data_IF_007597059935
#
_entry.id   IF_007597059935
#
_cell.length_a   1.000
_cell.length_b   1.000
_cell.length_c   1.000
_cell.angle_alpha   90.00
_cell.angle_beta   90.00
_cell.angle_gamma   90.00
#
_symmetry.space_group_name_H-M   'P 1'
#
loop_
_entity.id
_entity.type
_entity.pdbx_description
1 polymer ?
#
# COMPACT_ATOMS: atom_id res chain seq x y z
N UNK A 1 -4.29 -8.38 16.03
CA UNK A 1 -3.13 -8.54 14.53
C UNK A 1 -3.16 -9.49 13.60
N UNK A 2 -2.59 -10.45 13.84
CA UNK A 2 -2.72 -11.74 12.85
C UNK A 2 -4.04 -11.90 12.34
N UNK A 3 -5.13 -12.14 13.08
CA UNK A 3 -6.37 -12.61 12.66
C UNK A 3 -6.84 -11.48 12.21
N UNK A 4 -7.12 -10.28 12.48
CA UNK A 4 -7.61 -9.41 12.53
C UNK A 4 -7.36 -9.32 10.77
N UNK A 5 -6.13 -9.36 10.46
CA UNK A 5 -5.42 -9.35 8.98
C UNK A 5 -6.00 -10.22 8.28
N UNK A 6 -6.18 -11.43 8.49
CA UNK A 6 -6.79 -12.62 7.58
C UNK A 6 -8.36 -12.56 7.42
N UNK A 7 -8.90 -11.88 8.78
CA UNK A 7 -10.02 -11.44 8.22
C UNK A 7 -10.50 -10.44 7.28
N UNK A 8 -9.70 -9.48 6.93
CA UNK A 8 -10.05 -8.56 6.21
C UNK A 8 -9.62 -8.88 4.55
N UNK A 9 -8.85 -10.24 4.99
CA UNK A 9 -8.20 -10.74 3.62
C UNK A 9 -9.15 -11.78 3.13
N UNK A 10 -10.34 -12.25 3.76
CA UNK A 10 -11.40 -12.83 2.98
C UNK A 10 -12.40 -12.19 2.76
N UNK A 11 -12.16 -10.77 2.40
CA UNK A 11 -13.47 -10.03 2.03
C UNK A 11 -13.35 -10.08 0.95
N UNK A 12 -12.41 -10.31 -0.23
CA UNK A 12 -12.76 -11.01 -1.97
C UNK A 12 -10.19 -11.44 -1.85
N UNK A 13 -11.06 -11.59 -3.24
CA UNK A 13 -9.31 -12.31 -3.86
C UNK A 13 -9.27 -11.17 -5.23
N UNK A 14 -9.82 -10.43 -5.33
CA UNK A 14 -10.40 -9.43 -6.60
C UNK A 14 -9.52 -7.91 -5.94
N UNK A 15 -7.48 -7.94 -5.89
CA UNK A 15 -7.32 -7.02 -5.88
C UNK A 15 -6.99 -5.18 -6.32
N UNK A 16 -6.92 -3.83 -5.51
CA UNK A 16 -6.93 -2.66 -5.96
C UNK A 16 -5.50 -2.09 -5.31
N UNK A 17 -4.20 -2.12 -6.23
CA UNK A 17 -3.35 -2.22 -5.53
C UNK A 17 -2.99 -1.14 -5.97
N UNK A 18 -1.77 -0.49 -5.10
CA UNK A 18 -0.85 0.69 -5.28
C UNK A 18 0.00 0.49 -6.69
N UNK A 19 -0.12 1.24 -7.45
CA UNK A 19 0.70 0.72 -8.77
C UNK A 19 2.62 1.46 -8.47
N UNK A 20 2.94 0.87 -6.78
CA UNK A 20 4.45 0.69 -6.70
C UNK A 20 4.74 -0.44 -6.04
N UNK A 21 6.10 -0.52 -5.43
CA UNK A 21 6.93 -1.92 -5.63
C UNK A 21 6.28 -2.60 -4.46
N UNK A 22 5.72 -1.85 -3.29
CA UNK A 22 4.69 -2.36 -2.22
C UNK A 22 3.96 -2.88 -2.28
N UNK A 23 2.77 -2.27 -3.12
CA UNK A 23 1.87 -2.65 -4.02
C UNK A 23 1.92 -4.08 -4.84
N UNK A 24 3.44 -4.05 -5.58
CA UNK A 24 3.26 -5.22 -6.08
C UNK A 24 3.71 -6.36 -5.39
N UNK A 25 5.15 -5.91 -4.49
CA UNK A 25 5.19 -7.40 -3.57
C UNK A 25 4.01 -7.94 -2.88
N UNK A 26 3.01 -7.45 -2.14
CA UNK A 26 1.57 -7.40 -1.70
C UNK A 26 1.12 -8.34 -2.36
N UNK A 27 0.64 -8.32 -3.35
CA UNK A 27 -0.27 -8.54 -4.47
C UNK A 27 0.68 -9.84 -4.61
N UNK A 28 1.66 -10.17 -4.76
CA UNK A 28 2.47 -11.25 -5.35
C UNK A 28 2.03 -11.98 -3.81
N UNK A 29 2.57 -11.81 -3.03
CA UNK A 29 2.31 -12.43 -1.45
C UNK A 29 0.65 -13.06 -1.54
N UNK A 30 0.20 -12.48 -1.63
CA UNK A 30 -1.78 -12.67 -1.84
C UNK A 30 -1.70 -14.03 -2.59
N UNK A 31 -1.81 -13.80 -3.79
CA UNK A 31 -1.75 -14.88 -5.26
C UNK A 31 -1.02 -15.97 -4.38
N UNK A 32 -0.13 -15.99 -3.88
CA UNK A 32 0.58 -17.38 -3.59
C UNK A 32 0.23 -17.85 -2.37
N UNK A 33 -0.20 -17.09 -1.80
CA UNK A 33 -1.50 -17.17 -0.13
C UNK A 33 -2.80 -18.13 -0.60
N UNK A 34 -3.42 -16.71 -1.24
CA UNK A 34 -4.95 -17.70 -1.41
C UNK A 34 -5.72 -17.52 -2.75
N UNK A 35 -4.43 -17.38 -4.16
CA UNK A 35 -4.87 -17.19 -5.61
C UNK A 35 -5.54 -15.94 -5.72
N UNK A 36 -5.06 -14.49 -4.95
CA UNK A 36 -5.80 -13.45 -5.55
C UNK A 36 -5.34 -12.98 -6.44
N UNK A 37 -5.29 -12.37 -7.37
CA UNK A 37 -5.27 -11.33 -8.46
C UNK A 37 -5.53 -10.27 -8.35
N UNK A 38 -5.04 -9.36 -9.46
CA UNK A 38 -4.85 -7.87 -9.34
C UNK A 38 -5.96 -7.58 -10.68
N UNK A 39 -7.19 -6.29 -10.46
CA UNK A 39 -8.53 -6.11 -11.03
C UNK A 39 -8.26 -4.53 -10.90
N UNK A 40 -7.53 -3.95 -10.14
CA UNK A 40 -6.93 -2.76 -10.19
C UNK A 40 -6.08 -2.26 -10.12
N UNK A 41 -5.50 -0.88 -9.93
CA UNK A 41 -4.85 0.24 -9.16
C UNK A 41 -5.20 1.17 -8.53
N UNK A 42 -4.58 1.72 -7.47
CA UNK A 42 -5.06 3.20 -6.99
C UNK A 42 -4.16 4.12 -6.81
N UNK A 43 -3.64 5.08 -6.98
CA UNK A 43 -2.09 5.86 -6.74
C UNK A 43 -2.66 7.68 -5.83
N UNK A 44 -3.75 7.00 -5.03
CA UNK A 44 -4.28 8.29 -4.23
C UNK A 44 -5.13 9.33 -4.82
N UNK A 45 -4.63 9.09 -7.08
CA UNK A 45 -5.26 9.99 -7.59
C UNK A 45 -6.20 9.21 -8.32
N UNK A 46 -6.03 8.28 -9.29
CA UNK A 46 -6.06 7.88 -10.24
C UNK A 46 -6.49 6.25 -10.03
N UNK A 47 -7.47 5.65 -10.52
CA UNK A 47 -8.25 4.68 -9.77
C UNK A 47 -8.10 4.14 -11.52
N UNK A 48 -7.92 2.92 -11.58
CA UNK A 48 -7.96 2.01 -13.03
C UNK A 48 -8.29 0.39 -12.48
N UNK A 49 -8.89 0.12 -13.49
CA UNK A 49 -10.16 -1.54 -13.53
C UNK A 49 -9.74 -2.19 -14.56
N UNK A 50 -9.94 -3.17 -14.13
CA UNK A 50 -10.68 -4.35 -15.69
C UNK A 50 -11.95 -3.92 -15.96
N UNK A 51 -12.36 -4.89 -17.12
CA UNK A 51 -13.48 -4.24 -17.03
C UNK A 51 -15.02 -5.04 -16.21
N UNK A 52 -15.51 -4.50 -15.87
CA UNK A 52 -16.74 -4.84 -15.55
C UNK A 52 -16.62 -4.84 -13.72
N UNK A 53 -15.31 -4.76 -13.69
CA UNK A 53 -15.20 -4.77 -12.08
C UNK A 53 -15.84 -3.88 -11.21
N UNK A 54 -16.39 -3.89 -10.27
CA UNK A 54 -17.22 -2.92 -8.84
C UNK A 54 -15.53 -2.80 -8.02
N UNK A 55 -15.34 -1.95 -7.43
CA UNK A 55 -14.49 -1.39 -6.57
C UNK A 55 -14.47 -1.16 -5.48
N UNK A 56 -15.95 -1.80 -5.53
CA UNK A 56 -16.79 -1.98 -3.76
C UNK A 56 -16.79 -3.78 -3.65
N UNK A 57 -16.10 -4.24 -4.55
CA UNK A 57 -16.51 -6.02 -4.25
C UNK A 57 -14.76 -6.20 -4.10
N UNK A 58 -14.16 -5.01 -4.18
CA UNK A 58 -12.58 -5.44 -4.55
C UNK A 58 -11.83 -5.26 -2.99
N UNK A 59 -10.91 -5.77 -2.63
CA UNK A 59 -9.72 -5.41 -1.51
C UNK A 59 -8.97 -4.38 -1.80
N UNK A 60 -8.75 -2.89 -1.77
CA UNK A 60 -7.70 -2.46 -1.31
C UNK A 60 -6.66 -2.70 -0.74
N UNK A 61 -5.72 -2.89 -1.58
CA UNK A 61 -4.13 -3.27 -0.65
C UNK A 61 -3.14 -2.15 -0.82
N UNK A 62 -2.11 -2.28 0.30
CA UNK A 62 -1.42 -0.74 -0.01
C UNK A 62 -2.20 0.66 0.00
N UNK A 63 -3.64 0.58 0.19
CA UNK A 63 -4.30 2.18 -0.24
C UNK A 63 -5.09 1.71 0.97
N UNK A 64 -5.23 2.95 1.40
CA UNK A 64 -5.92 3.38 2.89
C UNK A 64 -7.35 4.17 2.06
N UNK A 65 -8.36 3.57 2.30
CA UNK A 65 -9.56 4.17 2.02
C UNK A 65 -10.24 4.56 2.97
N UNK A 66 -11.14 5.59 2.76
CA UNK A 66 -11.89 6.36 4.00
C UNK A 66 -13.09 5.95 3.59
N UNK A 67 -13.87 5.21 3.04
CA UNK A 67 -15.01 4.59 2.67
C UNK A 67 -15.17 3.87 3.49
N UNK A 68 -16.88 3.67 3.88
CA UNK A 68 -17.43 2.07 4.37
C UNK A 68 -17.71 1.22 3.37
N UNK A 69 -17.61 1.90 1.74
CA UNK A 69 -18.30 0.77 1.03
C UNK A 69 -16.50 -0.05 0.58
N UNK A 70 -15.71 0.33 1.06
CA UNK A 70 -14.29 0.55 0.35
C UNK A 70 -13.55 -0.17 1.14
N UNK A 71 -13.37 -1.65 1.00
CA UNK A 71 -12.08 -2.77 2.35
C UNK A 71 -10.94 -2.30 1.89
N UNK A 72 -10.22 -2.38 2.68
CA UNK A 72 -8.66 -1.65 2.77
C UNK A 72 -7.39 -2.59 3.60
N UNK A 73 -6.79 -2.83 3.64
CA UNK A 73 -5.44 -2.70 4.36
C UNK A 73 -4.41 -1.97 3.43
N UNK A 74 -3.51 -1.37 4.40
CA UNK A 74 -2.80 -0.74 4.58
C UNK A 74 -2.17 0.22 5.69
N UNK A 75 -1.23 0.73 5.23
CA UNK A 75 -0.25 1.28 6.50
C UNK A 75 -0.18 2.80 7.07
N UNK A 76 -1.08 3.74 6.13
CA UNK A 76 -0.84 4.83 6.19
C UNK A 76 -1.13 5.72 7.65
N UNK A 77 -0.59 7.19 8.07
CA UNK A 77 -1.24 7.27 9.26
C UNK A 77 -2.59 7.94 8.97
N UNK A 78 -3.51 7.78 9.54
CA UNK A 78 -5.03 7.90 9.69
C UNK A 78 -5.69 8.95 11.29
N UNK A 79 -6.37 9.50 11.11
CA UNK A 79 -7.03 9.58 12.56
C UNK A 79 -7.80 8.13 12.75
N UNK A 80 -8.27 8.04 13.90
CA UNK A 80 -8.42 7.11 14.43
C UNK A 80 -10.18 6.96 14.22
N UNK A 81 -10.99 8.35 14.07
CA UNK A 81 -12.22 8.06 14.04
C UNK A 81 -12.39 8.97 12.60
N UNK A 82 -12.29 7.81 11.99
CA UNK A 82 -12.86 7.96 10.20
C UNK A 82 -13.87 7.40 9.87
N UNK A 83 -13.63 7.46 8.18
CA UNK A 83 -14.79 7.00 7.45
C UNK A 83 -14.52 5.60 7.22
N UNK A 84 -12.89 4.51 7.83
CA UNK A 84 -12.31 3.37 7.15
C UNK A 84 -13.26 2.19 7.28
N UNK A 85 -13.83 1.68 6.45
CA UNK A 85 -14.97 0.36 6.80
C UNK A 85 -14.13 0.18 7.93
N UNK A 86 -15.37 -0.97 8.37
CA UNK A 86 -15.35 -1.83 9.99
C UNK A 86 -14.59 -3.12 9.59
N UNK A 87 -14.58 -3.86 8.33
CA UNK A 87 -13.87 -4.78 7.54
C UNK A 87 -12.38 -4.59 7.35
N UNK A 88 -12.14 -3.37 7.43
CA UNK A 88 -10.47 -2.80 7.04
C UNK A 88 -9.84 -2.73 7.96
N UNK A 89 -8.04 -3.01 7.52
CA UNK A 89 -7.21 -3.36 8.81
C UNK A 89 -6.15 -2.08 8.74
N UNK A 90 -5.47 -1.17 9.61
CA UNK A 90 -4.48 -0.31 9.19
C UNK A 90 -4.01 -0.67 10.65
N UNK A 91 -2.79 -0.85 10.98
CA UNK A 91 -2.05 -1.08 12.10
C UNK A 91 -1.61 -0.13 13.18
N UNK A 92 -1.75 0.65 12.81
CA UNK A 92 -1.74 2.19 13.21
C UNK A 92 -2.74 2.38 14.21
N UNK A 93 -4.49 2.40 13.20
CA UNK A 93 -5.95 2.56 14.36
C UNK A 93 -5.52 1.08 15.01
N UNK A 94 -5.04 -0.06 15.12
CA UNK A 94 -5.41 -0.79 15.69
C UNK A 94 -4.91 -0.94 16.90
N UNK A 95 -3.50 -0.62 17.01
CA UNK A 95 -2.74 -0.24 17.93
C UNK A 95 -2.74 1.36 18.63
N UNK A 96 -4.00 2.09 18.17
CA UNK A 96 -4.24 3.55 18.73
C UNK A 96 -3.10 4.44 18.69
N UNK A 97 -2.60 4.38 17.58
CA UNK A 97 -1.29 4.93 17.09
C UNK A 97 -1.55 6.84 16.62
N UNK A 98 -1.57 7.74 16.87
CA UNK A 98 -1.85 9.40 16.58
C UNK A 98 -0.52 9.84 16.54
N UNK A 99 0.52 9.20 16.94
CA UNK A 99 1.92 10.39 16.98
C UNK A 99 2.60 9.84 15.54
N UNK A 100 2.60 10.86 14.18
CA UNK A 100 3.73 10.28 12.82
C UNK A 100 4.58 9.75 12.96
N UNK A 101 5.57 10.15 13.91
CA UNK A 101 6.67 9.50 14.39
C UNK A 101 6.75 7.76 14.83
N UNK A 102 5.46 7.68 15.17
CA UNK A 102 5.38 6.29 16.19
C UNK A 102 4.66 5.28 14.85
N UNK A 103 4.45 6.12 13.89
CA UNK A 103 3.30 5.11 12.59
C UNK A 103 3.91 4.04 12.36
N UNK A 104 3.73 2.80 11.56
CA UNK A 104 4.31 1.85 11.25
C UNK A 104 5.42 2.00 9.96
N UNK A 105 6.16 1.43 10.55
CA UNK A 105 7.51 2.13 9.56
C UNK A 105 8.39 0.75 8.81
N UNK A 106 7.13 -0.23 8.30
CA UNK A 106 7.51 -1.15 7.06
C UNK A 106 6.60 -1.09 6.31
N UNK A 107 6.59 -1.53 5.01
CA UNK A 107 5.76 -1.45 3.81
C UNK A 107 4.53 -2.28 4.30
N UNK A 108 3.25 -2.40 3.59
CA UNK A 108 2.16 -3.03 3.68
C UNK A 108 2.72 -4.79 3.69
N UNK A 109 3.65 -4.92 2.90
CA UNK A 109 4.12 -6.49 2.33
C UNK A 109 4.51 -7.27 3.31
N UNK A 110 5.05 -6.55 4.59
CA UNK A 110 5.57 -7.13 5.85
C UNK A 110 4.03 -7.66 6.30
N UNK A 111 3.12 -6.52 6.56
CA UNK A 111 2.07 -7.32 7.90
C UNK A 111 1.38 -8.47 7.04
N UNK A 112 1.46 -8.61 5.09
CA UNK A 112 0.92 -9.96 4.56
C UNK A 112 1.75 -10.77 4.84
N UNK A 113 3.36 -10.88 4.99
CA UNK A 113 3.96 -11.94 5.04
C UNK A 113 3.63 -12.03 6.87
N UNK A 114 3.69 -11.74 7.56
CA UNK A 114 3.34 -12.29 9.11
C UNK A 114 2.27 -12.87 9.16
N UNK A 115 1.33 -12.12 8.68
CA UNK A 115 -0.25 -12.63 8.68
C UNK A 115 -0.37 -14.06 7.96
N UNK A 116 0.32 -14.09 6.75
CA UNK A 116 0.13 -15.27 5.73
C UNK A 116 0.94 -16.33 6.26
N UNK A 117 2.43 -16.02 6.57
CA UNK A 117 3.37 -17.14 6.67
C UNK A 117 3.92 -17.65 5.47
N UNK A 118 3.53 -16.84 4.15
CA UNK A 118 3.94 -17.66 2.76
C UNK A 118 5.18 -17.43 2.92
N UNK A 119 6.06 -18.62 2.26
CA UNK A 119 7.70 -18.74 1.57
C UNK A 119 8.04 -17.94 0.88
N UNK A 120 8.95 -17.10 1.94
CA UNK A 120 9.92 -15.93 1.12
C UNK A 120 11.48 -16.67 0.59
N UNK A 121 11.28 -16.41 -1.19
CA UNK A 121 12.56 -16.15 -1.37
C UNK A 121 13.49 -15.09 -0.90
N UNK A 122 14.76 -15.20 -1.34
CA UNK A 122 15.68 -14.05 -0.99
C UNK A 122 15.71 -12.96 -1.49
N UNK A 123 14.84 -13.10 -3.14
CA UNK A 123 14.68 -12.36 -3.82
C UNK A 123 13.46 -11.32 -3.04
N UNK A 124 12.32 -12.06 -2.63
CA UNK A 124 11.35 -11.57 -2.19
C UNK A 124 11.71 -10.62 -1.21
N UNK A 125 12.81 -11.10 0.32
CA UNK A 125 13.29 -10.19 1.30
C UNK A 125 13.62 -9.04 0.76
N UNK A 126 14.50 -9.26 -0.37
CA UNK A 126 14.69 -7.86 -0.57
C UNK A 126 14.28 -6.87 -1.28
N UNK A 127 12.88 -7.25 -2.16
CA UNK A 127 12.18 -6.04 -2.51
C UNK A 127 11.57 -5.86 -1.72
N UNK A 128 10.91 -6.22 -0.75
CA UNK A 128 10.54 -5.95 0.66
C UNK A 128 11.23 -5.06 1.06
N UNK A 129 12.16 -4.93 1.35
CA UNK A 129 13.12 -3.95 2.26
C UNK A 129 13.42 -3.26 1.17
N UNK A 130 13.02 -2.98 0.23
CA UNK A 130 12.99 -2.11 -0.94
C UNK A 130 12.38 -0.92 -0.88
N UNK A 131 10.62 -1.88 -0.75
CA UNK A 131 9.35 -1.57 -0.64
C UNK A 131 9.26 -0.40 0.46
N UNK A 132 8.67 1.04 0.25
CA UNK A 132 8.42 2.09 1.29
C UNK A 132 9.74 2.25 1.63
N UNK A 133 10.95 2.51 1.47
CA UNK A 133 12.43 2.48 1.64
C UNK A 133 12.86 2.03 3.27
N UNK A 134 11.69 0.91 3.46
CA UNK A 134 11.48 -0.17 4.89
C UNK A 134 13.17 -0.60 5.46
N UNK A 135 14.35 -1.00 4.40
CA UNK A 135 15.72 -0.88 5.18
C UNK A 135 16.13 0.25 5.40
N UNK A 136 16.01 1.53 4.75
CA UNK A 136 16.67 2.48 4.81
C UNK A 136 15.70 3.48 6.46
N UNK A 137 14.66 3.13 6.60
CA UNK A 137 14.21 3.26 8.07
C UNK A 137 14.50 3.46 8.91
N UNK A 138 15.01 1.92 8.95
CA UNK A 138 16.11 1.34 10.00
C UNK A 138 17.00 2.03 10.34
N UNK A 139 17.71 2.92 9.10
CA UNK A 139 18.84 3.59 9.63
C UNK A 139 18.50 5.14 10.55
N UNK A 140 16.96 5.63 10.24
CA UNK A 140 17.04 6.88 10.77
C UNK A 140 15.49 7.00 11.97
N UNK A 141 14.97 5.40 11.94
CA UNK A 141 13.68 5.74 13.21
C UNK A 141 14.17 3.98 13.89
N UNK A 142 15.51 3.40 13.93
CA UNK A 142 15.44 2.38 14.28
C UNK A 142 15.01 1.73 15.54
N UNK A 143 14.52 2.60 16.72
CA UNK A 143 13.99 2.26 18.03
C UNK A 143 12.21 2.32 17.60
N UNK A 144 11.85 3.09 17.07
CA UNK A 144 10.34 2.74 16.09
C UNK A 144 10.12 1.49 15.62
N UNK A 145 11.27 1.27 14.53
CA UNK A 145 11.51 -0.39 13.65
C UNK A 145 11.27 -1.82 14.76
N UNK A 146 12.77 -1.24 15.73
CA UNK A 146 12.44 -2.58 16.84
C UNK A 146 11.45 -2.57 17.58
N UNK A 147 10.70 -1.54 18.40
CA UNK A 147 9.61 -1.45 19.07
C UNK A 147 8.17 -1.90 18.08
N UNK A 148 7.91 -1.76 16.69
CA UNK A 148 6.87 -2.20 15.99
C UNK A 148 7.45 -4.18 15.51
N UNK A 149 8.32 -4.29 15.88
CA UNK A 149 9.37 -5.75 15.80
C UNK A 149 8.76 -6.48 16.68
N UNK A 150 8.55 -5.74 18.30
CA UNK A 150 8.28 -7.28 19.22
C UNK A 150 6.08 -7.35 19.07
N UNK A 151 5.76 -6.37 17.94
CA UNK A 151 4.05 -6.83 18.12
C UNK A 151 4.32 -7.98 16.65
N UNK A 152 5.29 -8.59 16.22
CA UNK A 152 5.52 -8.77 14.68
C UNK A 152 6.36 -9.86 14.09
N UNK A 153 6.82 -10.57 15.61
CA UNK A 153 8.17 -11.37 15.20
C UNK A 153 7.82 -12.84 13.98
N UNK A 154 8.56 -11.91 13.16
CA UNK A 154 9.01 -12.72 11.62
C UNK A 154 10.08 -12.85 11.10
N UNK A 155 10.94 -13.64 10.50
CA UNK A 155 11.98 -13.74 9.60
C UNK A 155 12.32 -12.29 8.89
N UNK A 156 11.01 -11.89 8.41
CA UNK A 156 11.14 -10.68 7.48
C UNK A 156 11.88 -9.46 7.96
N UNK A 157 10.47 -9.33 9.52
CA UNK A 157 11.04 -8.27 10.37
C UNK A 157 12.56 -8.70 11.05
N UNK A 158 12.74 -10.30 10.96
CA UNK A 158 14.14 -9.71 11.87
C UNK A 158 15.59 -9.47 10.75
N UNK A 159 15.32 -10.06 9.70
CA UNK A 159 16.00 -9.01 8.22
C UNK A 159 16.41 -8.07 8.09
N UNK A 160 15.40 -6.90 7.97
CA UNK A 160 15.02 -5.62 8.45
C UNK A 160 15.94 -4.91 9.65
N UNK A 161 15.64 -5.80 10.72
CA UNK A 161 16.46 -5.41 12.25
C UNK A 161 17.85 -5.47 12.40
N UNK A 162 18.06 -6.39 11.87
CA UNK A 162 19.69 -7.39 11.72
C UNK A 162 20.17 -6.23 11.02
N UNK A 163 19.99 -5.82 10.46
CA UNK A 163 20.60 -4.50 9.65
C UNK A 163 21.91 -4.96 8.75
N UNK A 164 22.02 -5.70 8.18
CA UNK A 164 23.46 -7.05 7.85
C UNK A 164 24.32 -5.76 6.66
N UNK A 165 25.55 -6.17 6.54
CA UNK A 165 26.27 -6.06 5.90
C UNK A 165 25.80 -6.21 4.30
N UNK A 166 24.95 -7.46 4.10
CA UNK A 166 24.63 -8.11 3.07
C UNK A 166 23.09 -7.45 2.91
N UNK A 167 22.40 -7.19 4.04
CA UNK A 167 21.15 -6.66 3.49
C UNK A 167 21.02 -5.18 2.72
N UNK A 168 22.26 -4.37 3.50
CA UNK A 168 22.60 -2.98 3.30
C UNK A 168 23.20 -3.09 1.58
N UNK A 169 24.38 -3.95 1.25
CA UNK A 169 24.72 -4.23 0.02
C UNK A 169 23.45 -4.90 -0.89
N UNK A 170 22.61 -5.52 -1.16
CA UNK A 170 21.18 -6.28 -1.97
C UNK A 170 20.45 -4.69 -1.69
N UNK A 171 20.04 -3.89 -0.65
CA UNK A 171 19.10 -2.73 -0.90
C UNK A 171 19.91 -1.73 -2.07
N UNK A 172 21.37 -1.31 -1.61
CA UNK A 172 21.62 -0.72 -2.28
C UNK A 172 22.22 -0.95 -3.92
N UNK A 173 21.77 -2.13 -4.41
CA UNK A 173 21.55 -2.86 -5.64
C UNK A 173 20.50 -2.93 -6.00
N UNK A 174 19.40 -3.26 -5.37
CA UNK A 174 17.61 -2.75 -6.05
C UNK A 174 17.39 -1.77 -5.94
N UNK A 175 18.35 -0.42 -5.12
CA UNK A 175 17.93 0.91 -5.63
C UNK A 175 18.95 0.80 -7.29
N UNK A 176 19.37 0.25 -7.69
CA UNK A 176 20.11 0.61 -9.02
C UNK A 176 19.47 -0.48 -10.05
N UNK A 177 18.67 -1.16 -9.59
CA UNK A 177 18.02 -1.80 -10.71
C UNK A 177 16.39 -1.45 -10.86
N UNK A 178 16.39 -1.11 -9.80
CA UNK A 178 14.62 -0.15 -9.74
C UNK A 178 15.08 1.21 -9.47
N UNK A 179 14.94 2.02 -10.34
CA UNK A 179 14.91 2.71 -10.37
C UNK A 179 14.19 3.86 -9.61
N UNK A 180 12.73 3.26 -9.65
CA UNK A 180 11.93 4.58 -9.52
C UNK A 180 11.32 3.62 -8.73
N UNK A 181 10.19 3.99 -7.35
CA UNK A 181 9.85 2.85 -6.90
C UNK A 181 8.36 3.05 -7.18
N UNK A 182 7.38 4.11 -8.31
CA UNK A 182 6.93 3.79 -9.09
C UNK A 182 6.63 3.61 -10.32
N UNK A 183 6.04 2.93 -10.82
CA UNK A 183 5.93 1.99 -12.23
C UNK A 183 5.39 2.89 -13.09
N UNK A 184 4.60 4.09 -12.78
CA UNK A 184 3.66 5.32 -13.06
C UNK A 184 4.22 6.21 -13.17
N UNK A 185 3.67 7.34 -14.16
CA UNK A 185 3.80 8.55 -14.10
C UNK A 185 2.40 9.37 -14.10
N UNK A 186 1.53 10.05 -12.57
CA UNK A 186 1.00 10.82 -12.84
C UNK A 186 0.67 11.90 -13.67
N UNK A 187 1.82 11.90 -14.76
CA UNK A 187 1.64 13.05 -15.80
C UNK A 187 1.57 12.50 -17.17
N UNK A 188 1.22 11.23 -17.47
CA UNK A 188 0.84 10.38 -18.48
C UNK A 188 -0.65 10.75 -18.56
N UNK A 189 -0.95 10.73 -20.08
CA UNK A 189 -2.34 10.76 -20.28
C UNK A 189 -2.98 9.58 -20.16
N UNK A 190 -4.41 8.97 -20.29
CA UNK A 190 -5.26 7.57 -19.79
C UNK A 190 -3.71 6.81 -20.67
N UNK A 191 -4.39 7.09 -21.50
CA UNK A 191 -3.67 5.59 -22.41
C UNK A 191 -2.74 5.17 -22.34
N UNK A 192 -1.39 6.00 -22.24
CA UNK A 192 -0.39 5.71 -22.19
C UNK A 192 0.10 5.58 -20.43
N UNK A 193 -1.13 6.04 -19.71
CA UNK A 193 -0.78 5.36 -18.38
C UNK A 193 -1.55 3.71 -18.05
N UNK A 194 -2.30 3.59 -19.00
CA UNK A 194 -3.13 2.25 -18.53
C UNK A 194 -1.73 1.11 -19.43
N UNK A 195 -1.25 1.60 -20.85
CA UNK A 195 -0.39 1.01 -20.92
C UNK A 195 0.53 0.73 -20.38
N UNK A 196 1.56 1.33 -19.72
CA UNK A 196 2.85 1.49 -18.62
C UNK A 196 2.35 0.77 -17.69
N UNK A 197 1.17 0.64 -16.85
CA UNK A 197 1.09 -0.08 -15.96
C UNK A 197 0.53 -1.42 -16.32
N UNK A 198 0.01 -1.63 -17.36
CA UNK A 198 -0.46 -3.36 -17.85
C UNK A 198 1.13 -3.93 -18.25
N UNK A 199 1.84 -3.17 -19.29
CA UNK A 199 3.20 -3.46 -19.71
C UNK A 199 4.00 -4.06 -18.06
N UNK A 200 4.19 -3.52 -16.89
CA UNK A 200 4.66 -3.21 -15.88
C UNK A 200 4.12 -4.56 -15.32
N UNK A 201 2.77 -4.67 -15.01
CA UNK A 201 1.85 -6.16 -14.48
C UNK A 201 2.77 -7.28 -15.29
N UNK A 202 2.62 -7.14 -16.45
CA UNK A 202 2.90 -8.29 -17.29
C UNK A 202 4.60 -8.75 -16.88
N UNK A 203 5.38 -7.05 -17.29
CA UNK A 203 6.45 -7.57 -17.03
C UNK A 203 7.05 -8.25 -15.86
N UNK A 204 6.36 -8.42 -14.49
CA UNK A 204 6.95 -8.83 -13.12
C UNK A 204 6.16 -10.40 -13.02
N UNK A 205 5.54 -10.19 -14.14
CA UNK A 205 4.57 -11.74 -13.95
C UNK A 205 3.71 -11.87 -13.02
N UNK A 206 2.48 -10.90 -12.95
CA UNK A 206 1.53 -10.32 -11.98
C UNK A 206 0.57 -11.66 -12.30
N UNK A 207 -0.40 -11.87 -11.51
CA UNK A 207 -1.77 -12.32 -11.53
C UNK A 207 -2.55 -11.22 -11.75
N UNK A 208 -2.75 -10.93 -13.06
CA UNK A 208 -3.92 -9.87 -13.06
C UNK A 208 -4.65 -10.08 -14.43
N UNK A 209 -6.10 -8.97 -14.22
CA UNK A 209 -6.68 -8.39 -15.68
C UNK A 209 -6.64 -7.21 -16.22
N UNK A 210 -6.33 -7.34 -17.40
CA UNK A 210 -6.30 -5.83 -18.41
C UNK A 210 -6.90 -4.99 -17.61
N UNK A 211 -6.32 -3.81 -17.40
CA UNK A 211 -6.73 -2.55 -16.90
C UNK A 211 -7.36 -1.45 -18.16
N UNK A 212 -8.34 -1.46 -18.70
CA UNK A 212 -9.30 -0.74 -19.14
C UNK A 212 -10.00 0.24 -19.05
N UNK A 213 -10.13 0.91 -17.86
CA UNK A 213 -10.58 1.94 -17.36
C UNK A 213 -10.15 2.42 -16.55
N UNK A 214 -10.06 3.78 -16.49
CA UNK A 214 -9.01 5.19 -15.64
C UNK A 214 -10.01 6.02 -15.80
N UNK A 215 -10.20 6.64 -13.59
CA UNK A 215 -10.88 7.59 -13.66
C UNK A 215 -9.84 8.18 -12.83
N UNK A 216 -9.90 9.60 -12.74
CA UNK A 216 -8.56 10.79 -12.32
C UNK A 216 -10.10 11.54 -11.10
N UNK A 217 -9.32 11.46 -9.92
CA UNK A 217 -10.09 12.21 -9.14
C UNK A 217 -9.18 13.82 -8.55
N UNK A 218 -10.67 14.64 -8.30
CA UNK A 218 -9.69 15.95 -7.72
C UNK A 218 -8.85 15.24 -6.12
N UNK A 219 -7.69 16.05 -6.15
CA UNK A 219 -6.47 15.91 -5.28
C UNK A 219 -5.97 16.91 -4.65
N UNK A 220 -5.90 17.18 -3.59
CA UNK A 220 -5.25 18.23 -2.44
C UNK A 220 -4.30 17.78 -1.93
N UNK A 221 -3.76 19.52 -0.44
CA UNK A 221 -3.20 19.19 0.14
C UNK A 221 -3.41 20.18 1.05
N UNK A 222 -3.88 19.75 2.05
CA UNK A 222 -4.61 20.32 3.02
C UNK A 222 -4.35 19.79 4.64
N UNK A 223 -4.48 21.24 5.68
CA UNK A 223 -4.62 20.76 6.88
C UNK A 223 -4.94 19.75 7.56
N UNK A 224 -4.94 19.42 8.59
CA UNK A 224 -5.76 18.34 9.20
C UNK A 224 -6.84 18.73 9.74
N UNK A 225 -7.32 20.63 9.95
CA UNK A 225 -8.68 21.12 10.25
C UNK A 225 -9.80 20.34 9.23
N UNK A 226 -9.30 20.24 7.89
CA UNK A 226 -9.36 20.47 6.44
C UNK A 226 -10.17 18.76 6.44
N UNK A 227 -9.28 17.80 6.41
CA UNK A 227 -9.74 16.54 7.07
C UNK A 227 -10.77 15.71 7.79
N UNK A 228 -10.88 16.74 8.97
CA UNK A 228 -11.48 16.38 10.10
C UNK A 228 -12.71 17.15 9.54
N UNK A 229 -12.99 18.28 9.39
CA UNK A 229 -14.18 19.14 8.89
C UNK A 229 -15.19 17.80 7.79
N UNK A 230 -14.29 17.52 6.44
CA UNK A 230 -15.03 17.02 5.42
C UNK A 230 -14.54 15.50 4.98
N UNK A 231 -14.37 14.62 5.95
CA UNK A 231 -14.14 13.37 6.26
C UNK A 231 -14.83 12.73 5.09
N UNK A 232 -16.15 12.90 5.28
CA UNK A 232 -16.90 12.71 4.39
C UNK A 232 -17.05 12.23 2.72
N UNK A 233 -16.21 13.41 2.67
CA UNK A 233 -15.99 14.10 1.22
C UNK A 233 -15.19 13.00 0.57
N UNK A 234 -14.17 12.98 1.87
CA UNK A 234 -12.55 12.33 1.17
C UNK A 234 -12.60 10.80 1.22
N UNK A 235 -12.23 10.63 -0.46
CA UNK A 235 -12.26 8.81 -0.57
C UNK A 235 -10.99 8.30 -0.37
N UNK A 236 -9.90 8.80 0.21
CA UNK A 236 -8.71 8.09 0.61
C UNK A 236 -7.60 9.75 1.67
N UNK A 237 -7.08 9.64 2.00
CA UNK A 237 -5.94 10.40 2.26
C UNK A 237 -4.78 9.80 3.18
N UNK A 238 -3.56 10.81 3.15
CA UNK A 238 -2.54 10.30 3.58
C UNK A 238 -1.85 11.67 4.71
N UNK A 239 -1.66 11.08 5.67
CA UNK A 239 -0.84 12.08 5.84
C UNK A 239 1.12 12.09 5.75
N UNK A 240 1.34 13.30 5.17
CA UNK A 240 2.96 13.58 4.30
C UNK A 240 4.23 14.06 5.35
N UNK A 241 3.57 14.80 6.00
CA UNK A 241 4.56 16.00 6.63
C UNK A 241 3.88 16.37 8.38
N UNK A 242 4.09 15.95 9.20
CA UNK A 242 3.81 16.83 10.66
C UNK A 242 2.39 17.89 10.39
N UNK A 243 0.92 17.39 10.40
CA UNK A 243 -0.14 17.66 9.71
C UNK A 243 -0.30 18.57 8.56
N UNK A 244 0.12 18.01 7.86
CA UNK A 244 -0.09 18.40 6.30
C UNK A 244 -0.83 17.22 5.55
N UNK A 245 -2.12 17.09 4.97
CA UNK A 245 -3.08 15.75 4.22
C UNK A 245 -2.50 15.60 2.95
N UNK A 246 -2.27 14.73 1.95
CA UNK A 246 -2.67 14.53 0.58
C UNK A 246 -4.24 13.79 0.83
N UNK A 247 -5.15 14.50 0.45
CA UNK A 247 -6.67 14.11 -0.12
C UNK A 247 -6.88 14.01 -1.11
N UNK A 248 -7.52 13.30 -1.10
CA UNK A 248 -8.52 12.62 -2.85
C UNK A 248 -9.87 12.88 -2.43
N UNK A 249 -10.67 13.37 -2.88
CA UNK A 249 -11.96 14.02 -3.35
C UNK A 249 -12.87 12.94 -4.09
N UNK A 250 -14.47 12.79 -3.62
CA UNK A 250 -15.15 11.84 -4.20
C UNK A 250 -15.42 12.56 -5.43
N UNK A 251 -14.82 13.47 -6.46
CA UNK A 251 -14.95 13.91 -7.83
C UNK A 251 -14.15 13.69 -8.50
N UNK A 252 -14.64 12.96 -9.85
CA UNK A 252 -13.98 12.77 -10.87
C UNK A 252 -13.54 13.91 -12.02
N UNK A 253 -12.54 13.90 -12.01
CA UNK A 253 -12.01 15.12 -12.84
C UNK A 253 -11.21 14.74 -14.79
N UNK A 254 -11.26 15.63 -15.51
CA UNK A 254 -10.93 15.58 -16.59
C UNK A 254 -9.41 14.77 -16.33
N UNK A 255 -9.19 13.29 -17.04
CA UNK A 255 -7.78 12.73 -17.61
C UNK A 255 -7.17 13.23 -18.47
N UNK A 256 -7.30 14.82 -18.82
CA UNK A 256 -5.90 14.79 -19.83
C UNK A 256 -4.57 14.31 -20.26
#
# INVERSE_FOLDING_TARGET
MKTDILETLQYSKNLIISPDMDGFMTAKLLERFNGSKIVGSYDKNILCLADGINPEECLFVDCDMNRQEYVSLGNHMRLLDDNMSVESFNPNVHFGVTTYTDKFPYATAFLISFATEVSLSEQDLIRMAFADSTLKNMEKYSDNMRNWSTRMDHPAVKYITDNSDIARRNDAQARFDYVDQSFTSKRYGKERYLDTLNNALAGQEMAFEPLVQGMKYMCDKVGINTVIRYNRDIVSYAEIFGGEYSVTYDQEVEWK
#
